data_IF_380440597659
#
_entry.id   IF_380440597659
#
_cell.length_a   1.000
_cell.length_b   1.000
_cell.length_c   1.000
_cell.angle_alpha   90.00
_cell.angle_beta   90.00
_cell.angle_gamma   90.00
#
_symmetry.space_group_name_H-M   'P 1'
#
loop_
_entity.id
_entity.type
_entity.pdbx_description
1 polymer ?
#
# COMPACT_ATOMS: atom_id res chain seq x y z
N UNK A 1 -19.58 -1.54 -13.40
CA UNK A 1 -18.51 -2.25 -13.93
C UNK A 1 -17.67 -1.16 -14.90
N UNK A 2 -17.74 0.30 -15.41
CA UNK A 2 -17.41 1.03 -16.38
C UNK A 2 -15.70 1.32 -15.61
N UNK A 3 -15.95 1.60 -14.45
CA UNK A 3 -14.24 1.81 -13.78
C UNK A 3 -13.55 0.63 -13.01
N UNK A 4 -13.52 -0.72 -13.66
CA UNK A 4 -13.01 -1.29 -13.21
C UNK A 4 -11.84 -1.91 -14.84
N UNK A 5 -10.97 -2.26 -13.88
CA UNK A 5 -9.89 -2.97 -14.91
C UNK A 5 -9.73 -4.27 -15.37
N UNK A 6 -10.62 -4.94 -16.16
CA UNK A 6 -10.95 -6.25 -16.58
C UNK A 6 -9.34 -6.51 -16.72
N UNK A 7 -9.08 -6.12 -17.92
CA UNK A 7 -7.68 -6.95 -18.44
C UNK A 7 -6.33 -6.71 -17.46
N UNK A 8 -6.06 -5.67 -16.41
CA UNK A 8 -5.21 -5.69 -15.50
C UNK A 8 -5.87 -7.00 -14.28
N UNK A 9 -7.12 -6.83 -14.04
CA UNK A 9 -7.81 -8.68 -12.90
C UNK A 9 -7.64 -9.72 -13.83
N UNK A 10 -7.86 -9.63 -15.45
CA UNK A 10 -7.51 -10.87 -15.65
C UNK A 10 -5.98 -11.47 -15.57
N UNK A 11 -4.90 -10.57 -15.68
CA UNK A 11 -3.40 -10.98 -15.78
C UNK A 11 -3.60 -11.32 -14.40
N UNK A 12 -3.83 -10.48 -13.51
CA UNK A 12 -3.28 -10.31 -12.09
C UNK A 12 -3.97 -12.16 -11.66
N UNK A 13 -5.90 -12.48 -12.05
CA UNK A 13 -5.97 -13.45 -11.92
C UNK A 13 -5.14 -15.45 -11.99
N UNK A 14 -4.83 -14.89 -13.94
CA UNK A 14 -4.46 -15.95 -14.19
C UNK A 14 -3.09 -15.91 -13.77
N UNK A 15 -1.90 -14.82 -12.98
CA UNK A 15 -1.02 -15.12 -12.53
C UNK A 15 -1.31 -16.00 -10.90
N UNK A 16 -2.34 -15.74 -10.40
CA UNK A 16 -3.06 -15.64 -8.96
C UNK A 16 -3.36 -17.37 -8.79
N UNK A 17 -4.24 -17.96 -9.90
CA UNK A 17 -4.61 -18.85 -9.54
C UNK A 17 -4.04 -20.14 -10.51
N UNK A 18 -3.19 -19.73 -11.41
CA UNK A 18 -2.50 -20.27 -12.42
C UNK A 18 -3.52 -21.53 -13.63
N UNK A 19 -4.87 -20.24 -13.71
CA UNK A 19 -5.67 -20.68 -14.29
C UNK A 19 -6.68 -19.91 -14.70
N UNK A 20 -6.87 -20.37 -16.14
CA UNK A 20 -7.34 -19.85 -17.19
C UNK A 20 -8.83 -19.30 -16.73
N UNK A 21 -9.33 -18.04 -16.45
CA UNK A 21 -10.55 -17.64 -16.23
C UNK A 21 -11.64 -18.52 -17.17
N UNK A 22 -11.33 -18.85 -18.55
CA UNK A 22 -12.04 -19.25 -19.16
C UNK A 22 -12.53 -21.10 -19.49
N UNK A 23 -11.91 -21.19 -17.91
CA UNK A 23 -12.08 -22.75 -17.64
C UNK A 23 -12.83 -23.06 -16.43
N UNK A 24 -13.34 -21.94 -16.11
CA UNK A 24 -14.00 -21.82 -14.41
C UNK A 24 -15.35 -21.68 -15.23
N UNK A 25 -16.13 -21.90 -16.19
CA UNK A 25 -17.70 -21.94 -16.53
C UNK A 25 -18.74 -21.01 -16.04
N UNK A 26 -18.16 -19.98 -15.01
CA UNK A 26 -18.67 -18.64 -14.19
C UNK A 26 -18.73 -17.47 -14.88
N UNK A 27 -19.98 -16.95 -14.98
CA UNK A 27 -20.16 -15.50 -15.60
C UNK A 27 -19.08 -14.74 -15.17
N UNK A 28 -18.46 -13.30 -15.35
CA UNK A 28 -17.76 -12.41 -14.90
C UNK A 28 -18.03 -12.03 -13.74
N UNK A 29 -19.51 -11.49 -13.39
CA UNK A 29 -19.92 -10.92 -12.57
C UNK A 29 -20.26 -11.45 -11.60
N UNK A 30 -20.25 -13.00 -11.38
CA UNK A 30 -20.71 -13.89 -10.73
C UNK A 30 -19.18 -14.44 -9.88
N UNK A 31 -18.36 -14.28 -10.86
CA UNK A 31 -16.73 -14.40 -10.12
C UNK A 31 -16.18 -13.38 -9.26
N UNK A 32 -16.83 -12.06 -9.89
CA UNK A 32 -16.06 -10.99 -8.72
C UNK A 32 -16.97 -11.11 -7.74
N UNK A 33 -18.11 -11.46 -7.51
CA UNK A 33 -19.07 -11.23 -6.20
C UNK A 33 -18.70 -12.34 -5.71
N UNK A 34 -18.39 -13.47 -5.89
CA UNK A 34 -17.55 -14.13 -4.82
C UNK A 34 -16.42 -14.28 -4.81
N UNK A 35 -15.68 -13.59 -5.14
CA UNK A 35 -14.46 -13.05 -4.87
C UNK A 35 -14.79 -11.36 -3.74
N UNK A 36 -15.81 -11.19 -4.04
CA UNK A 36 -16.11 -9.59 -3.04
C UNK A 36 -15.90 -8.28 -3.54
N UNK A 37 -15.34 -8.49 -4.95
CA UNK A 37 -15.37 -7.33 -5.64
C UNK A 37 -16.46 -6.74 -5.78
N UNK A 38 -17.43 -7.52 -6.26
CA UNK A 38 -18.52 -7.01 -6.09
C UNK A 38 -19.77 -6.72 -5.29
N UNK A 39 -20.67 -6.12 -5.71
CA UNK A 39 -21.85 -6.30 -4.54
C UNK A 39 -23.12 -5.87 -5.28
N UNK A 40 -24.43 -6.18 -5.74
CA UNK A 40 -25.01 -5.52 -6.33
C UNK A 40 -25.19 -5.42 -7.48
N UNK A 41 -23.84 -5.81 -8.38
CA UNK A 41 -23.36 -5.24 -9.42
C UNK A 41 -21.98 -4.06 -9.79
N UNK A 42 -22.16 -3.53 -8.27
CA UNK A 42 -21.21 -2.67 -8.23
C UNK A 42 -19.65 -2.59 -7.23
N UNK A 43 -18.74 -2.05 -8.13
CA UNK A 43 -17.57 -1.98 -7.43
C UNK A 43 -17.87 -2.48 -6.16
N UNK A 44 -17.36 -3.22 -5.03
CA UNK A 44 -16.51 -2.84 -3.55
C UNK A 44 -15.78 -2.05 -3.54
N UNK A 45 -15.57 -1.16 -2.32
CA UNK A 45 -14.04 -0.39 -2.25
C UNK A 45 -13.02 -1.08 -2.18
N UNK A 46 -12.94 -2.32 -2.14
CA UNK A 46 -11.87 -3.17 -2.38
C UNK A 46 -11.74 -3.40 -3.71
N UNK A 47 -12.54 -3.79 -4.48
CA UNK A 47 -12.87 -3.85 -6.14
C UNK A 47 -12.34 -2.23 -6.54
N UNK A 48 -12.60 -1.68 -6.36
CA UNK A 48 -11.95 0.01 -6.96
C UNK A 48 -10.64 0.13 -6.64
N UNK A 49 -10.21 -0.37 -5.53
CA UNK A 49 -8.85 0.03 -5.00
C UNK A 49 -7.67 -0.81 -5.29
N UNK A 50 -8.06 -2.24 -5.31
CA UNK A 50 -7.45 -3.01 -6.15
C UNK A 50 -7.16 -3.23 -7.65
N UNK A 51 -8.53 -3.12 -8.32
CA UNK A 51 -8.52 -3.12 -10.50
C UNK A 51 -9.09 -1.80 -10.94
N UNK A 52 -9.16 -0.83 -10.03
CA UNK A 52 -9.48 -0.15 -10.74
C UNK A 52 -8.64 0.67 -11.71
N UNK A 53 -9.76 1.68 -12.90
CA UNK A 53 -8.96 2.31 -13.57
C UNK A 53 -8.09 3.28 -13.35
N UNK A 54 -8.92 4.22 -12.74
CA UNK A 54 -8.59 5.40 -11.89
C UNK A 54 -9.05 5.62 -10.57
N UNK A 55 -8.89 4.90 -9.46
CA UNK A 55 -9.51 4.85 -8.05
C UNK A 55 -9.33 6.07 -7.69
N UNK A 56 -8.12 7.06 -7.94
CA UNK A 56 -8.13 8.80 -7.69
C UNK A 56 -9.05 9.46 -7.64
N UNK A 57 -9.93 9.17 -9.05
CA UNK A 57 -11.29 10.10 -9.39
C UNK A 57 -11.93 10.13 -8.23
N UNK A 58 -12.37 8.53 -7.74
CA UNK A 58 -13.72 8.30 -6.81
C UNK A 58 -13.67 8.67 -5.70
N UNK A 59 -12.16 8.32 -5.31
CA UNK A 59 -11.27 8.69 -3.99
C UNK A 59 -10.16 8.89 -3.53
N UNK A 60 -10.05 10.13 -4.07
CA UNK A 60 -8.83 11.09 -4.18
C UNK A 60 -8.04 11.01 -2.70
N UNK A 61 -8.80 11.00 -1.70
CA UNK A 61 -8.09 11.09 -0.37
C UNK A 61 -7.49 9.28 -0.22
N UNK A 62 -7.50 8.69 -1.11
CA UNK A 62 -7.73 6.52 -0.67
C UNK A 62 -6.23 7.05 -1.19
N UNK A 63 -5.67 7.48 -1.05
CA UNK A 63 -3.38 7.66 -1.62
C UNK A 63 -2.60 7.85 -0.84
N UNK A 64 -1.38 8.03 -0.93
CA UNK A 64 -0.28 8.20 -0.11
C UNK A 64 0.17 9.50 -0.18
N UNK A 65 0.68 10.04 0.76
CA UNK A 65 1.23 11.53 0.49
C UNK A 65 2.61 11.56 1.05
N UNK A 66 3.71 11.68 0.08
CA UNK A 66 4.92 11.28 0.87
C UNK A 66 5.36 13.12 0.98
N UNK A 67 6.35 12.96 1.98
CA UNK A 67 7.19 14.64 2.22
C UNK A 67 8.55 14.48 2.95
N UNK A 68 9.73 15.09 2.51
CA UNK A 68 10.67 14.49 2.78
C UNK A 68 11.11 16.42 3.57
N UNK A 69 11.38 16.48 4.88
CA UNK A 69 11.60 17.40 5.64
C UNK A 69 13.37 17.56 5.60
N UNK A 70 13.60 19.38 5.42
CA UNK A 70 14.75 19.58 5.54
C UNK A 70 15.18 19.54 7.16
N UNK A 71 15.49 18.33 7.54
CA UNK A 71 15.69 18.27 9.00
C UNK A 71 15.09 17.62 9.66
N UNK A 72 14.38 18.16 11.19
CA UNK A 72 13.94 17.04 12.21
C UNK A 72 12.44 17.66 12.41
N UNK A 73 12.52 18.92 11.91
CA UNK A 73 11.36 20.23 12.74
C UNK A 73 10.19 20.53 11.99
N UNK A 74 9.03 19.82 11.77
CA UNK A 74 7.80 19.84 10.77
C UNK A 74 7.25 21.43 10.50
N UNK A 75 7.57 22.40 11.20
CA UNK A 75 7.40 23.44 11.36
C UNK A 75 7.94 24.49 10.27
N UNK A 76 9.38 24.03 10.00
CA UNK A 76 9.78 24.41 8.69
C UNK A 76 9.05 23.95 7.93
N UNK A 77 8.14 24.92 6.98
CA UNK A 77 7.67 24.99 5.56
C UNK A 77 8.29 24.43 4.79
N UNK A 78 10.05 23.97 4.73
CA UNK A 78 10.70 23.43 3.46
C UNK A 78 11.16 21.85 3.58
N UNK A 79 10.90 21.38 2.50
CA UNK A 79 10.38 20.13 1.85
C UNK A 79 11.78 19.49 0.59
N UNK A 80 12.30 19.27 0.70
CA UNK A 80 13.50 18.60 -0.12
C UNK A 80 12.67 17.78 -1.10
N UNK A 81 11.59 17.17 -0.94
CA UNK A 81 10.62 16.07 -2.16
C UNK A 81 9.37 16.08 -1.72
N UNK A 82 8.40 15.94 -2.33
CA UNK A 82 7.22 15.27 -1.94
C UNK A 82 6.40 14.83 -3.46
N UNK A 83 5.44 14.08 -3.05
CA UNK A 83 4.86 13.23 -3.77
C UNK A 83 3.91 12.97 -3.73
N UNK A 84 2.41 12.98 -4.64
CA UNK A 84 1.20 12.86 -4.08
C UNK A 84 1.22 11.15 -4.90
N UNK A 85 0.83 10.09 -4.06
CA UNK A 85 1.38 8.88 -4.28
C UNK A 85 -0.05 8.01 -4.78
N UNK A 86 -0.92 7.79 -6.01
CA UNK A 86 -2.46 7.17 -6.27
C UNK A 86 -2.02 6.36 -7.08
N UNK A 87 -3.22 5.95 -7.77
CA UNK A 87 -3.51 4.82 -8.58
C UNK A 87 -3.88 3.31 -7.85
N UNK A 88 -3.88 2.37 -8.19
CA UNK A 88 -4.17 0.69 -7.38
C UNK A 88 -3.20 0.78 -5.82
N UNK A 89 -3.77 -0.16 -5.14
CA UNK A 89 -3.05 -0.51 -4.01
C UNK A 89 -1.66 -0.86 -4.11
N UNK A 90 -1.64 -1.66 -4.97
CA UNK A 90 -0.29 -2.55 -5.52
C UNK A 90 0.50 -0.86 -6.16
N UNK A 91 0.22 -0.09 -6.86
CA UNK A 91 0.79 1.06 -7.77
C UNK A 91 1.22 1.85 -6.47
N UNK A 92 0.25 2.56 -5.36
CA UNK A 92 0.88 2.91 -4.22
C UNK A 92 2.00 2.27 -3.75
N UNK A 93 1.57 1.01 -2.91
CA UNK A 93 2.86 0.38 -2.29
C UNK A 93 4.22 0.46 -2.83
N UNK A 94 4.45 0.25 -4.06
CA UNK A 94 5.32 0.14 -5.12
C UNK A 94 6.06 1.44 -5.48
N UNK A 95 5.28 3.02 -5.69
CA UNK A 95 5.55 4.09 -5.36
C UNK A 95 6.03 4.67 -4.00
N UNK A 96 5.28 4.24 -3.06
CA UNK A 96 6.07 4.49 -1.44
C UNK A 96 7.43 3.61 -1.70
N UNK A 97 7.42 2.77 -1.98
CA UNK A 97 8.66 1.58 -1.37
C UNK A 97 9.82 2.96 -2.20
N UNK A 98 9.39 2.97 -3.60
CA UNK A 98 10.74 4.16 -4.48
C UNK A 98 10.62 5.92 -3.86
N UNK A 99 9.90 5.85 -3.57
CA UNK A 99 9.88 7.34 -2.80
C UNK A 99 10.45 7.10 -1.47
N UNK A 100 10.35 6.52 -0.83
CA UNK A 100 11.40 6.39 0.73
C UNK A 100 12.30 5.98 0.25
N UNK A 101 12.97 4.63 -0.54
CA UNK A 101 14.33 4.49 -1.25
C UNK A 101 15.01 5.16 -1.55
N UNK A 102 14.48 6.13 -2.84
CA UNK A 102 15.23 6.87 -3.32
C UNK A 102 15.84 8.36 -2.34
N UNK A 103 14.93 8.44 -1.44
CA UNK A 103 15.38 9.44 -0.04
C UNK A 103 15.87 9.13 0.76
N UNK A 104 16.26 8.29 1.46
CA UNK A 104 16.95 7.52 2.16
C UNK A 104 18.42 7.45 1.82
N UNK A 105 19.50 7.76 2.62
CA UNK A 105 20.88 8.10 2.51
C UNK A 105 21.27 6.32 2.25
N UNK A 106 22.92 6.45 1.89
CA UNK A 106 23.33 5.36 1.61
C UNK A 106 24.55 5.49 2.80
N UNK A 107 24.53 4.82 3.71
CA UNK A 107 25.35 4.95 4.76
C UNK A 107 26.68 3.75 4.54
N UNK A 108 27.82 4.07 4.70
CA UNK A 108 28.98 2.87 4.79
C UNK A 108 29.16 2.33 6.01
N UNK A 109 28.66 1.06 6.12
CA UNK A 109 29.53 0.28 7.57
C UNK A 109 30.19 -0.04 7.42
N UNK A 110 31.29 0.38 8.16
CA UNK A 110 32.89 -0.17 8.54
C UNK A 110 33.36 -1.05 7.19
N UNK A 111 33.06 -0.67 5.99
CA UNK A 111 33.66 -1.43 4.78
C UNK A 111 34.64 -0.35 4.07
N UNK A 112 35.58 -1.69 3.18
CA UNK A 112 36.76 -0.83 2.46
C UNK A 112 36.05 0.74 1.68
N UNK A 113 36.40 1.58 1.23
CA UNK A 113 36.09 2.54 0.80
C UNK A 113 35.31 2.45 -0.92
N UNK A 114 35.67 0.96 -1.57
CA UNK A 114 35.19 0.42 -2.26
C UNK A 114 33.71 -0.21 -2.22
N UNK A 115 33.39 -0.55 -1.19
CA UNK A 115 32.21 -0.86 -0.47
C UNK A 115 30.93 -0.14 -0.96
N UNK A 116 30.15 -1.04 -1.58
CA UNK A 116 28.76 0.15 -2.14
C UNK A 116 28.00 0.02 -0.66
N UNK A 117 27.30 1.48 -0.54
CA UNK A 117 26.56 1.86 0.45
C UNK A 117 25.57 1.40 0.61
N UNK A 118 24.81 1.04 1.76
CA UNK A 118 23.65 0.42 2.25
C UNK A 118 22.50 1.95 2.64
N UNK A 119 21.61 1.12 2.47
CA UNK A 119 20.55 2.19 3.08
C UNK A 119 19.94 1.84 4.74
N UNK A 120 19.95 3.29 5.43
CA UNK A 120 20.11 3.52 6.37
C UNK A 120 18.94 3.12 7.49
N UNK A 121 17.77 2.45 6.27
CA UNK A 121 16.63 1.62 6.86
C UNK A 121 16.77 0.63 5.78
N UNK A 122 16.84 -0.30 6.20
CA UNK A 122 16.45 -1.81 5.24
C UNK A 122 14.89 -1.49 4.73
N UNK A 123 14.96 -2.25 3.15
CA UNK A 123 14.41 -2.43 2.56
C UNK A 123 13.03 -2.82 3.00
N UNK A 124 13.10 -3.99 3.51
CA UNK A 124 11.83 -4.95 4.05
C UNK A 124 11.17 -4.50 5.16
N UNK A 125 11.96 -3.51 6.19
CA UNK A 125 11.76 -3.03 6.89
C UNK A 125 10.22 -1.73 6.55
N UNK A 126 10.69 -0.68 5.77
CA UNK A 126 10.32 -0.13 5.48
C UNK A 126 8.79 -0.44 4.63
N UNK A 127 9.21 -1.18 3.76
CA UNK A 127 8.14 -2.60 2.81
C UNK A 127 6.92 -2.54 3.47
N UNK A 128 7.84 -3.60 4.88
CA UNK A 128 6.26 -4.36 5.79
C UNK A 128 5.65 -2.81 6.14
N UNK A 129 6.26 -1.78 7.12
CA UNK A 129 5.53 -0.62 7.47
C UNK A 129 4.72 -0.12 6.58
N UNK A 130 5.06 0.16 4.89
CA UNK A 130 3.78 0.69 4.05
C UNK A 130 3.29 -0.25 3.68
N UNK A 131 3.33 -1.67 3.58
CA UNK A 131 2.26 -2.79 3.73
C UNK A 131 1.21 -2.62 4.73
N UNK A 132 1.61 -2.50 6.08
CA UNK A 132 0.87 -2.53 7.30
C UNK A 132 0.12 -1.33 7.38
N UNK A 133 0.24 0.06 6.52
CA UNK A 133 -0.69 1.32 6.43
C UNK A 133 -1.48 1.22 5.68
N UNK A 134 -1.04 0.44 4.42
CA UNK A 134 -2.14 0.41 2.88
C UNK A 134 -3.54 -0.83 4.56
N UNK A 135 -2.80 -1.99 4.82
CA UNK A 135 -3.61 -3.04 5.11
C UNK A 135 -4.96 -3.01 5.83
N UNK A 136 -4.15 -1.94 7.05
CA UNK A 136 -5.14 -1.68 8.28
C UNK A 136 -5.46 -0.38 8.55
N UNK A 137 -5.07 0.71 7.33
CA UNK A 137 -6.13 1.49 7.00
C UNK A 137 -7.62 1.76 7.27
N UNK A 138 -8.21 2.30 7.90
CA UNK A 138 -9.55 2.65 8.27
C UNK A 138 -10.02 3.51 7.33
N UNK A 139 -10.36 2.65 5.90
CA UNK A 139 -11.08 3.45 4.78
C UNK A 139 -12.68 3.71 5.11
N UNK A 140 -13.02 4.08 6.06
CA UNK A 140 -13.87 4.68 6.13
C UNK A 140 -13.63 6.52 7.01
N UNK A 141 -12.74 6.52 7.04
CA UNK A 141 -11.90 8.08 7.13
C UNK A 141 -11.43 8.57 5.97
N UNK A 142 -11.89 9.82 5.22
CA UNK A 142 -11.60 10.31 4.27
C UNK A 142 -10.26 10.85 4.69
N UNK A 143 -9.16 10.70 4.19
CA UNK A 143 -7.92 11.17 4.43
C UNK A 143 -6.95 10.55 4.28
N UNK A 144 -5.72 10.74 3.39
CA UNK A 144 -4.30 9.95 3.04
C UNK A 144 -3.64 9.52 3.71
N UNK A 145 -3.07 8.53 3.82
CA UNK A 145 -1.59 8.12 4.25
C UNK A 145 -0.67 9.45 4.30
N UNK A 146 -0.37 9.45 5.56
CA UNK A 146 1.45 10.12 5.33
C UNK A 146 2.60 9.82 5.43
N UNK A 147 3.75 9.71 4.37
CA UNK A 147 5.22 9.17 4.72
C UNK A 147 6.06 10.58 4.60
N UNK A 148 6.54 10.97 6.07
CA UNK A 148 7.07 11.61 6.20
C UNK A 148 8.74 11.03 6.31
N UNK A 149 9.60 11.69 6.00
CA UNK A 149 10.86 11.42 5.75
C UNK A 149 12.06 12.49 6.57
N UNK A 150 12.32 12.95 7.98
CA UNK A 150 13.19 13.37 8.44
C UNK A 150 14.98 13.15 8.05
N UNK A 151 15.35 13.89 8.96
CA UNK A 151 16.59 13.54 8.25
C UNK A 151 17.38 12.33 9.93
N UNK A 152 17.04 11.97 10.70
CA UNK A 152 16.55 10.89 11.68
C UNK A 152 15.79 9.78 11.78
N UNK A 153 14.54 10.31 11.17
CA UNK A 153 13.50 9.11 11.11
C UNK A 153 12.74 8.89 10.05
N UNK A 154 11.88 7.94 9.62
CA UNK A 154 10.87 7.68 8.58
C UNK A 154 9.57 7.73 9.76
N UNK A 155 8.54 8.42 9.81
CA UNK A 155 7.19 7.93 9.95
C UNK A 155 6.03 7.70 8.99
N UNK A 156 5.57 6.88 9.12
CA UNK A 156 4.05 6.49 8.45
C UNK A 156 2.87 6.78 9.42
N UNK A 157 1.94 7.19 8.62
CA UNK A 157 0.91 7.63 9.76
C UNK A 157 -0.30 7.57 8.74
N UNK A 158 -1.39 6.38 9.59
CA UNK A 158 -2.24 5.67 8.42
C UNK A 158 -3.50 6.18 8.96
N UNK A 159 -4.44 6.23 8.20
CA UNK A 159 -6.50 6.94 9.09
C UNK A 159 -6.90 5.91 9.71
N UNK A 160 -6.94 6.25 10.52
CA UNK A 160 -7.88 5.53 11.98
C UNK A 160 -6.54 4.97 13.76
N UNK A 161 -7.30 4.12 14.50
CA UNK A 161 -6.61 3.99 15.86
C UNK A 161 -6.52 2.30 15.88
N UNK A 162 -5.64 1.82 16.89
CA UNK A 162 -6.02 0.11 17.14
C UNK A 162 -6.89 -0.32 17.18
N UNK A 163 -7.46 -1.13 16.67
CA UNK A 163 -8.54 -2.08 17.03
C UNK A 163 -8.88 -2.10 18.40
N UNK A 164 -9.88 -2.28 18.80
CA UNK A 164 -10.43 -1.80 20.07
C UNK A 164 -9.83 -3.50 21.25
N UNK A 165 -9.57 -4.14 20.56
CA UNK A 165 -8.86 -5.50 20.78
C UNK A 165 -7.72 -5.88 20.71
N UNK A 166 -6.63 -4.89 20.17
CA UNK A 166 -5.47 -5.01 20.35
C UNK A 166 -4.88 -3.74 21.18
N UNK A 167 -3.69 -3.74 21.42
CA UNK A 167 -2.65 -2.93 22.38
C UNK A 167 -1.38 -3.55 21.50
N UNK A 168 -0.79 -2.18 21.93
CA UNK A 168 0.53 -1.55 21.36
C UNK A 168 2.01 -3.09 21.33
N UNK A 169 1.31 -3.25 23.32
CA UNK A 169 2.01 -4.61 23.61
C UNK A 169 1.49 -6.12 23.11
N UNK A 170 0.34 -6.15 22.79
CA UNK A 170 -0.35 -7.70 22.24
C UNK A 170 0.39 -7.80 20.48
N UNK A 171 0.57 -6.52 20.31
CA UNK A 171 1.10 -6.64 18.60
C UNK A 171 2.47 -6.80 18.75
N UNK A 172 3.55 -6.52 19.64
CA UNK A 172 5.09 -6.71 19.72
C UNK A 172 5.02 -8.51 19.95
N UNK A 173 4.34 -8.88 20.32
CA UNK A 173 4.23 -10.24 20.87
C UNK A 173 3.00 -11.08 19.53
N UNK A 174 3.16 -10.37 18.55
CA UNK A 174 2.75 -10.84 17.10
C UNK A 174 0.93 -11.29 17.33
N UNK A 175 0.52 -10.27 17.79
CA UNK A 175 -1.49 -10.36 17.80
C UNK A 175 -1.24 -9.77 16.84
N UNK A 176 -2.04 -9.84 15.62
CA UNK A 176 -2.33 -9.42 14.45
C UNK A 176 -4.12 -9.23 14.43
N UNK A 177 -4.71 -8.69 13.49
CA UNK A 177 -6.27 -8.02 13.61
C UNK A 177 -6.12 -7.76 12.21
N UNK A 178 -6.19 -7.79 10.86
CA UNK A 178 -6.31 -7.72 9.52
C UNK A 178 -8.29 -6.91 9.38
N UNK A 179 -7.63 -5.51 9.21
CA UNK A 179 -9.03 -4.45 9.06
C UNK A 179 -9.57 -4.70 7.59
N UNK A 180 -8.98 -5.23 6.71
CA UNK A 180 -9.29 -5.16 5.01
C UNK A 180 -8.92 -6.64 4.66
N UNK A 181 -9.55 -7.77 5.18
CA UNK A 181 -9.04 -9.07 4.63
C UNK A 181 -8.84 -9.36 3.37
N UNK A 182 -10.10 -8.96 2.39
CA UNK A 182 -9.79 -8.60 1.39
C UNK A 182 -8.34 -8.28 0.37
N UNK A 183 -8.84 -6.79 1.10
CA UNK A 183 -7.42 -6.44 0.33
C UNK A 183 -6.21 -6.55 0.64
N UNK A 184 -5.55 -7.50 1.69
CA UNK A 184 -4.62 -8.32 1.90
C UNK A 184 -4.54 -9.58 1.34
N UNK A 185 -5.57 -10.17 1.18
CA UNK A 185 -5.68 -11.52 0.56
C UNK A 185 -5.76 -11.42 -1.18
N UNK A 186 -5.47 -9.97 -2.26
CA UNK A 186 -5.43 -9.91 -2.98
C UNK A 186 -3.72 -9.62 -3.43
N UNK A 187 -3.07 -8.18 -2.41
CA UNK A 187 -1.97 -8.14 -2.09
C UNK A 187 -0.74 -9.07 -2.15
N UNK A 188 -1.32 -9.89 -0.95
CA UNK A 188 0.27 -11.38 -0.51
C UNK A 188 0.41 -12.25 -1.63
N UNK A 189 -0.29 -12.09 -2.77
CA UNK A 189 -0.03 -12.97 -4.25
C UNK A 189 0.07 -11.87 -5.07
N UNK A 190 0.60 -10.47 -5.15
CA UNK A 190 0.98 -9.88 -5.96
C UNK A 190 2.65 -9.79 -6.27
N UNK A 191 3.08 -10.20 -6.87
CA UNK A 191 4.43 -10.53 -6.90
C UNK A 191 5.51 -9.01 -6.68
N UNK A 192 4.90 -7.91 -6.85
CA UNK A 192 5.15 -6.52 -6.30
C UNK A 192 4.55 -6.06 -5.00
N UNK A 193 3.88 -6.88 -4.34
CA UNK A 193 3.68 -6.49 -2.99
C UNK A 193 5.00 -7.57 -2.18
#
# INVERSE_FOLDING_TARGET
MQDFDTDFFLKHYEQYYKEEIKQLEIPLIKLLTNIRLLREERLTLAGLLLFGRNPGRIRPQFSIKGTVFDGNDISRYDFKDKEDITGKLIDQFNQAKFFVKRNLRLIQKNRNFNAPGILEIPEDAFSEIIANAIVHRNYYINAQIQIYLFDNRLEIVSPGNLPNTITEENIKFGVHIERNPTILSFLEKDPGF
#
